data_IF_925197306105
#
_entry.id   IF_925197306105
#
_cell.length_a   1.000
_cell.length_b   1.000
_cell.length_c   1.000
_cell.angle_alpha   90.00
_cell.angle_beta   90.00
_cell.angle_gamma   90.00
#
_symmetry.space_group_name_H-M   'P 1'
#
loop_
_entity.id
_entity.type
_entity.pdbx_description
1 polymer ?
#
# COMPACT_ATOMS: atom_id res chain seq x y z
N UNK A 1 -16.03 22.76 1.88
CA UNK A 1 -16.66 21.21 2.55
C UNK A 1 -15.13 20.36 1.47
N UNK A 2 -13.94 20.03 2.24
CA UNK A 2 -13.14 19.21 1.65
C UNK A 2 -13.17 17.33 2.34
N UNK A 3 -13.61 16.51 1.24
CA UNK A 3 -13.43 15.08 1.39
C UNK A 3 -12.71 14.79 1.22
N UNK A 4 -11.77 13.73 1.85
CA UNK A 4 -10.89 12.77 2.01
C UNK A 4 -11.12 11.60 1.28
N UNK A 5 -10.48 10.45 0.12
CA UNK A 5 -10.99 9.36 -0.16
C UNK A 5 -9.90 8.41 0.68
N UNK A 6 -10.73 7.48 1.27
CA UNK A 6 -10.40 6.54 2.00
C UNK A 6 -10.28 4.86 1.71
N UNK A 7 -9.79 4.53 2.60
CA UNK A 7 -9.40 2.65 2.28
C UNK A 7 -11.09 1.76 2.29
N UNK A 8 -11.65 2.61 3.24
CA UNK A 8 -13.29 1.81 4.38
C UNK A 8 -14.26 2.76 3.24
N UNK A 9 -14.02 3.95 2.37
CA UNK A 9 -14.88 4.72 1.83
C UNK A 9 -16.08 3.39 1.12
N UNK A 10 -17.17 3.39 1.20
CA UNK A 10 -18.36 2.60 0.21
C UNK A 10 -18.35 3.14 -1.28
N UNK A 11 -18.19 3.87 -1.58
CA UNK A 11 -18.20 4.49 -2.83
C UNK A 11 -16.75 3.41 -3.86
N UNK A 12 -15.61 3.09 -2.71
CA UNK A 12 -14.42 2.38 -3.40
C UNK A 12 -15.00 1.00 -3.46
N UNK A 13 -15.67 0.64 -2.53
CA UNK A 13 -15.70 -0.81 -2.79
C UNK A 13 -17.49 -1.04 -4.09
N UNK A 14 -18.03 0.16 -4.04
CA UNK A 14 -18.92 0.37 -5.35
C UNK A 14 -17.68 -0.18 -7.05
N UNK A 15 -17.33 0.46 -6.54
CA UNK A 15 -16.18 0.95 -7.86
C UNK A 15 -15.26 0.19 -8.16
N UNK A 16 -14.62 -0.58 -6.84
CA UNK A 16 -14.06 -2.00 -7.10
C UNK A 16 -14.55 -3.33 -7.39
N UNK A 17 -15.60 -3.58 -6.90
CA UNK A 17 -17.01 -4.52 -7.36
C UNK A 17 -17.15 -4.34 -9.17
N UNK A 18 -17.41 -3.17 -9.66
CA UNK A 18 -17.31 -2.73 -11.13
C UNK A 18 -15.69 -3.02 -11.42
N UNK A 19 -15.01 -3.47 -10.91
CA UNK A 19 -13.78 -3.55 -11.41
C UNK A 19 -12.58 -2.66 -11.82
N UNK A 20 -12.54 -1.52 -10.62
CA UNK A 20 -11.98 -0.30 -10.76
C UNK A 20 -11.51 0.54 -8.94
N UNK A 21 -10.23 0.11 -9.41
CA UNK A 21 -9.13 -0.50 -10.32
C UNK A 21 -9.45 -2.09 -10.55
N UNK A 22 -8.98 -2.39 -11.61
CA UNK A 22 -8.61 -3.95 -11.76
C UNK A 22 -8.26 -4.86 -10.67
N UNK A 23 -7.05 -3.95 -9.93
CA UNK A 23 -5.83 -4.60 -9.13
C UNK A 23 -6.03 -3.97 -7.59
N UNK A 24 -6.48 -4.10 -6.55
CA UNK A 24 -6.17 -3.32 -5.17
C UNK A 24 -5.99 -4.17 -4.12
N UNK A 25 -5.11 -3.67 -3.23
CA UNK A 25 -5.57 -4.43 -1.68
C UNK A 25 -6.65 -4.70 -1.08
N UNK A 26 -7.58 -3.90 -1.01
CA UNK A 26 -8.58 -4.03 -0.75
C UNK A 26 -9.43 -4.37 -2.08
N UNK A 27 -9.40 -4.84 -3.10
CA UNK A 27 -10.21 -5.58 -4.17
C UNK A 27 -10.15 -7.01 -4.22
N UNK A 28 -11.57 -7.55 -3.65
CA UNK A 28 -12.45 -9.32 -3.09
C UNK A 28 -11.70 -9.65 -4.59
N UNK A 29 -12.24 -9.70 -6.01
CA UNK A 29 -12.20 -10.56 -7.00
C UNK A 29 -11.05 -10.97 -7.26
N UNK A 30 -9.93 -10.77 -6.81
CA UNK A 30 -8.31 -11.08 -7.77
C UNK A 30 -8.10 -11.90 -6.26
N UNK A 31 -8.68 -12.28 -4.98
CA UNK A 31 -8.14 -13.04 -3.77
C UNK A 31 -9.22 -13.91 -3.32
N UNK A 32 -9.22 -14.67 -3.98
CA UNK A 32 -10.14 -15.64 -3.81
C UNK A 32 -10.18 -16.90 -2.31
N UNK A 33 -9.11 -16.81 -2.48
CA UNK A 33 -8.82 -17.37 -0.70
C UNK A 33 -8.72 -16.48 0.42
N UNK A 34 -9.05 -15.13 0.22
CA UNK A 34 -9.31 -14.12 1.30
C UNK A 34 -10.92 -13.61 1.26
N UNK A 35 -11.89 -14.47 0.36
CA UNK A 35 -13.33 -14.06 0.41
C UNK A 35 -13.74 -13.75 1.32
N UNK A 36 -13.57 -14.54 2.51
CA UNK A 36 -14.29 -14.56 3.40
C UNK A 36 -14.39 -13.71 4.47
N UNK A 37 -12.57 -13.13 4.44
CA UNK A 37 -12.57 -11.99 5.94
C UNK A 37 -12.66 -10.42 4.89
N UNK A 38 -12.88 -10.73 3.43
CA UNK A 38 -13.10 -9.47 2.63
C UNK A 38 -14.84 -9.53 2.60
N UNK A 39 -15.66 -10.40 2.63
CA UNK A 39 -17.08 -10.68 2.93
C UNK A 39 -17.71 -9.96 3.71
N UNK A 40 -17.08 -10.12 5.22
CA UNK A 40 -17.17 -9.46 6.31
C UNK A 40 -17.14 -7.72 6.41
N UNK A 41 -15.70 -7.46 5.71
CA UNK A 41 -15.45 -6.03 5.28
C UNK A 41 -16.60 -5.38 4.65
N UNK A 42 -16.92 -6.01 3.52
CA UNK A 42 -17.65 -5.60 2.12
C UNK A 42 -18.90 -5.34 3.12
N UNK A 43 -18.98 -6.44 3.62
CA UNK A 43 -20.77 -6.45 4.55
C UNK A 43 -20.73 -4.71 5.14
N UNK A 44 -19.90 -4.70 6.42
CA UNK A 44 -19.87 -3.44 7.35
C UNK A 44 -19.77 -2.15 6.47
N UNK A 45 -19.14 -1.67 5.62
CA UNK A 45 -18.59 -0.83 4.66
C UNK A 45 -19.97 -0.52 3.49
N UNK A 46 -20.53 -1.55 3.15
CA UNK A 46 -21.59 -1.46 2.15
C UNK A 46 -23.28 -1.51 3.11
N UNK A 47 -23.13 -0.98 4.21
CA UNK A 47 -24.31 -1.28 4.43
C UNK A 47 -25.30 -0.29 3.96
N UNK A 48 -26.73 0.24 3.43
CA UNK A 48 -27.33 1.59 3.09
C UNK A 48 -27.30 2.51 3.67
N UNK A 49 -27.36 2.78 5.00
CA UNK A 49 -27.11 4.02 5.22
C UNK A 49 -25.15 4.57 5.37
N UNK A 50 -24.26 3.60 5.77
CA UNK A 50 -23.30 4.18 4.98
C UNK A 50 -22.62 4.32 3.83
N UNK A 51 -22.98 3.85 3.15
CA UNK A 51 -23.58 4.21 1.41
C UNK A 51 -23.94 5.38 1.56
N UNK A 52 -25.57 5.81 2.05
CA UNK A 52 -25.73 7.03 1.71
C UNK A 52 -25.09 8.06 2.17
N UNK A 53 -24.96 8.44 3.76
CA UNK A 53 -23.91 8.94 4.25
C UNK A 53 -23.02 9.15 3.49
N UNK A 54 -22.05 8.83 2.93
CA UNK A 54 -21.05 8.72 2.35
C UNK A 54 -21.11 9.23 0.69
N UNK A 55 -22.11 9.07 0.15
CA UNK A 55 -22.58 9.21 -1.06
C UNK A 55 -23.15 11.40 -1.01
N UNK A 56 -23.71 11.28 0.48
CA UNK A 56 -24.11 13.10 0.70
C UNK A 56 -22.80 13.39 0.15
N UNK A 57 -21.94 13.34 1.69
CA UNK A 57 -20.72 13.91 1.80
C UNK A 57 -20.26 13.89 0.56
N UNK A 58 -19.99 12.64 -0.70
CA UNK A 58 -19.00 13.55 -1.60
C UNK A 58 -20.04 13.99 -3.06
N UNK A 59 -21.07 13.99 -3.05
CA UNK A 59 -21.87 15.07 -3.91
C UNK A 59 -21.98 16.77 -3.35
N UNK A 60 -21.83 16.66 -2.00
CA UNK A 60 -21.92 17.96 -1.40
C UNK A 60 -20.91 18.74 -1.42
N UNK A 61 -20.03 18.54 -1.47
CA UNK A 61 -18.10 18.57 -0.67
C UNK A 61 -17.83 19.95 -2.26
N UNK A 62 -17.41 20.70 -1.77
CA UNK A 62 -16.41 21.44 -2.82
C UNK A 62 -15.17 21.13 -3.42
N UNK A 63 -14.63 20.01 -2.73
CA UNK A 63 -13.46 19.16 -3.54
C UNK A 63 -13.28 17.96 -2.92
N UNK A 64 -12.89 17.07 -3.63
CA UNK A 64 -12.34 15.75 -2.96
C UNK A 64 -11.02 15.46 -3.45
N UNK A 65 -10.26 14.98 -2.50
CA UNK A 65 -8.96 14.95 -2.44
C UNK A 65 -8.92 13.00 -2.23
N UNK A 66 -7.95 13.03 -2.94
CA UNK A 66 -7.58 11.43 -3.19
C UNK A 66 -5.67 10.97 -3.23
N UNK A 67 -5.40 10.87 -2.03
CA UNK A 67 -3.98 10.66 -1.69
C UNK A 67 -3.05 9.33 -2.37
N UNK A 68 -3.88 8.52 -2.55
CA UNK A 68 -3.51 7.16 -3.48
C UNK A 68 -4.34 6.84 -4.65
N UNK A 69 -3.46 6.35 -5.74
CA UNK A 69 -3.86 6.23 -7.23
C UNK A 69 -5.28 5.46 -7.67
N UNK A 70 -5.36 4.22 -6.45
CA UNK A 70 -6.65 3.13 -6.50
C UNK A 70 -8.19 4.07 -6.03
N UNK A 71 -7.65 5.35 -5.12
CA UNK A 71 -8.73 6.42 -4.64
C UNK A 71 -9.15 7.34 -5.83
N UNK A 72 -8.33 7.40 -6.11
CA UNK A 72 -8.57 8.77 -6.78
C UNK A 72 -9.14 8.08 -8.70
N UNK A 73 -8.87 7.15 -8.74
CA UNK A 73 -9.28 6.11 -9.76
C UNK A 73 -11.13 5.94 -9.32
N UNK A 74 -10.99 5.48 -8.37
CA UNK A 74 -12.79 5.22 -8.17
C UNK A 74 -13.59 6.55 -8.45
N UNK A 75 -12.83 8.00 -7.56
CA UNK A 75 -13.80 9.02 -8.01
C UNK A 75 -13.59 9.54 -9.31
N UNK A 76 -12.75 9.07 -10.10
CA UNK A 76 -12.82 9.79 -11.81
C UNK A 76 -13.57 9.20 -12.45
N UNK A 77 -14.77 9.93 -12.53
CA UNK A 77 -15.76 10.07 -13.06
C UNK A 77 -16.52 11.55 -13.51
N UNK A 78 -17.00 11.86 -14.29
CA UNK A 78 -17.71 12.99 -15.01
C UNK A 78 -17.95 13.79 -14.01
N UNK A 79 -18.59 13.27 -12.99
CA UNK A 79 -19.82 14.14 -11.92
C UNK A 79 -18.56 14.42 -10.85
N UNK A 80 -17.44 14.12 -10.85
CA UNK A 80 -16.54 14.26 -9.84
C UNK A 80 -15.22 15.34 -10.41
N UNK A 81 -15.28 15.11 -11.93
CA UNK A 81 -14.01 15.17 -12.23
C UNK A 81 -13.28 16.74 -12.40
N UNK A 82 -14.02 17.78 -11.92
CA UNK A 82 -14.12 19.37 -12.05
C UNK A 82 -13.32 19.39 -10.06
N UNK A 83 -13.94 18.77 -9.66
CA UNK A 83 -13.46 19.03 -8.29
C UNK A 83 -12.61 17.83 -6.94
N UNK A 84 -12.17 16.42 -7.98
CA UNK A 84 -11.40 15.77 -8.09
C UNK A 84 -9.66 15.68 -7.67
N UNK A 85 -8.93 16.08 -6.65
CA UNK A 85 -7.68 16.32 -6.48
C UNK A 85 -6.94 15.09 -6.61
N UNK A 86 -5.56 14.86 -6.80
CA UNK A 86 -5.01 13.73 -6.46
C UNK A 86 -4.05 14.55 -5.59
N UNK A 87 -3.83 14.41 -4.76
CA UNK A 87 -2.74 14.59 -3.61
C UNK A 87 -2.25 13.67 -3.07
N UNK A 88 -0.50 13.62 -3.47
CA UNK A 88 0.07 12.24 -2.74
C UNK A 88 0.12 12.58 -1.33
N UNK A 89 0.38 11.57 -0.58
CA UNK A 89 0.51 11.29 1.10
C UNK A 89 1.91 12.46 1.38
N UNK A 90 1.80 13.21 2.19
CA UNK A 90 2.62 14.08 2.62
C UNK A 90 3.90 13.21 2.97
N UNK A 91 5.29 13.64 2.94
CA UNK A 91 6.48 13.00 3.76
C UNK A 91 7.33 13.93 3.88
N UNK A 92 8.05 14.06 5.09
CA UNK A 92 9.47 13.88 5.27
C UNK A 92 10.40 13.46 4.63
N UNK A 93 11.16 14.24 3.72
CA UNK A 93 12.25 13.50 2.87
C UNK A 93 13.99 14.29 4.16
N UNK A 94 14.35 13.19 4.57
CA UNK A 94 15.29 13.49 4.88
C UNK A 94 16.68 14.21 4.64
N UNK A 95 16.65 15.39 5.01
CA UNK A 95 17.77 16.50 4.65
C UNK A 95 19.29 16.21 4.05
N UNK A 96 19.55 15.00 4.86
CA UNK A 96 20.95 13.98 3.99
C UNK A 96 20.32 12.82 3.60
N UNK A 97 19.90 12.56 2.63
CA UNK A 97 19.85 11.65 1.91
C UNK A 97 21.11 11.28 1.20
N UNK A 98 21.48 10.35 2.67
CA UNK A 98 22.41 9.30 2.16
C UNK A 98 22.27 8.71 1.28
N UNK A 99 21.69 8.98 -0.02
CA UNK A 99 21.99 7.87 -1.16
C UNK A 99 23.49 7.34 -1.56
N UNK A 100 23.50 5.99 -0.27
CA UNK A 100 24.52 5.63 0.14
C UNK A 100 24.59 4.59 -1.57
N UNK A 101 25.72 5.52 -2.49
CA UNK A 101 25.83 4.74 -3.34
C UNK A 101 26.79 3.11 -2.97
N UNK A 102 25.85 1.95 -2.48
CA UNK A 102 26.19 0.72 -2.04
C UNK A 102 27.17 0.07 -3.19
N UNK A 103 28.49 -0.25 -2.72
CA UNK A 103 29.40 -0.54 -3.80
C UNK A 103 28.99 -2.12 -4.20
N UNK A 104 29.48 -2.36 -5.36
CA UNK A 104 29.37 -3.50 -6.13
C UNK A 104 30.28 -4.36 -5.42
N UNK A 105 29.83 -5.94 -5.35
CA UNK A 105 30.17 -7.08 -4.63
C UNK A 105 29.59 -7.19 -3.37
N UNK A 106 29.05 -6.27 -2.62
CA UNK A 106 28.77 -7.13 -1.22
C UNK A 106 27.18 -7.50 -1.21
N UNK A 107 27.02 -8.53 -0.15
CA UNK A 107 25.48 -9.10 0.04
C UNK A 107 24.63 -8.15 -0.10
N UNK A 108 23.30 -8.38 -0.69
CA UNK A 108 22.32 -7.36 -0.93
C UNK A 108 21.10 -7.54 0.34
N UNK A 109 21.33 -6.40 1.25
CA UNK A 109 20.41 -6.77 1.87
C UNK A 109 18.61 -6.48 1.74
N UNK A 110 17.61 -7.95 2.17
CA UNK A 110 16.49 -7.65 1.74
C UNK A 110 15.79 -7.69 2.74
N UNK A 111 15.08 -6.34 3.06
CA UNK A 111 13.68 -6.40 4.40
C UNK A 111 12.18 -6.66 3.63
N UNK A 112 12.02 -7.50 4.45
CA UNK A 112 10.74 -8.14 4.23
C UNK A 112 9.77 -7.88 5.74
N UNK A 113 8.54 -7.05 5.36
CA UNK A 113 7.82 -6.41 6.44
C UNK A 113 6.93 -7.79 6.95
N UNK A 114 6.68 -7.74 7.67
CA UNK A 114 5.24 -8.94 7.89
C UNK A 114 4.27 -8.41 9.10
N UNK A 115 3.19 -8.46 8.42
CA UNK A 115 1.97 -7.97 9.31
C UNK A 115 0.81 -9.43 9.42
N UNK A 116 1.12 -10.16 10.11
CA UNK A 116 0.60 -11.31 10.57
C UNK A 116 -1.04 -11.39 10.29
N UNK A 117 -1.98 -9.81 10.91
CA UNK A 117 -2.68 -9.60 10.52
C UNK A 117 -3.64 -8.92 9.70
N UNK A 118 -2.87 -8.54 8.23
CA UNK A 118 -2.92 -8.29 7.49
C UNK A 118 -2.21 -8.72 6.07
N UNK A 119 -1.96 -10.06 6.30
CA UNK A 119 -1.14 -10.65 5.67
C UNK A 119 -2.11 -11.01 4.00
N UNK A 120 -3.25 -11.03 4.32
CA UNK A 120 -4.33 -11.40 3.34
C UNK A 120 -4.42 -9.73 2.43
N UNK A 121 -3.83 -9.36 2.96
CA UNK A 121 -4.30 -7.95 1.62
C UNK A 121 -2.84 -7.79 1.11
N UNK A 122 -1.89 -7.71 2.44
CA UNK A 122 -0.19 -7.81 1.63
C UNK A 122 0.42 -8.86 1.00
N UNK A 123 0.02 -9.92 1.31
CA UNK A 123 0.80 -10.73 0.96
C UNK A 123 2.21 -10.97 1.14
N UNK A 124 1.96 -10.84 2.53
CA UNK A 124 3.50 -11.21 3.11
C UNK A 124 4.27 -12.33 3.00
N UNK A 125 3.02 -13.46 3.43
CA UNK A 125 3.59 -14.92 3.77
C UNK A 125 4.36 -15.51 2.02
N UNK A 126 3.67 -14.71 0.95
CA UNK A 126 3.95 -15.54 -0.38
C UNK A 126 5.32 -14.39 -0.94
N UNK A 127 5.15 -12.80 -0.39
CA UNK A 127 6.42 -12.36 -0.51
C UNK A 127 7.65 -13.27 0.29
N UNK A 128 7.53 -13.45 1.38
CA UNK A 128 8.46 -14.18 2.22
C UNK A 128 9.13 -15.79 1.52
N UNK A 129 8.44 -15.97 1.31
CA UNK A 129 8.36 -17.54 0.13
C UNK A 129 9.10 -17.83 -0.85
N UNK A 130 8.92 -16.51 -1.83
CA UNK A 130 9.24 -16.02 -2.69
C UNK A 130 11.05 -16.01 -2.97
N UNK A 131 11.61 -14.31 -1.63
CA UNK A 131 12.30 -14.12 -1.55
C UNK A 131 13.34 -15.33 -1.00
N UNK A 132 12.83 -16.16 -0.13
CA UNK A 132 13.13 -17.05 0.24
C UNK A 132 14.27 -17.89 -0.64
N UNK A 133 13.30 -18.20 -1.18
CA UNK A 133 13.61 -18.62 -2.71
C UNK A 133 14.52 -19.01 -3.65
N UNK A 134 14.52 -17.15 -3.93
CA UNK A 134 15.66 -16.50 -4.32
C UNK A 134 17.10 -16.47 -3.75
N UNK A 135 17.05 -16.18 -2.47
CA UNK A 135 18.12 -16.40 -1.01
C UNK A 135 18.94 -17.50 -1.47
N UNK A 136 18.13 -18.85 -1.35
CA UNK A 136 18.96 -20.30 -1.01
C UNK A 136 19.61 -20.00 -2.82
N UNK A 137 18.92 -19.61 -3.90
CA UNK A 137 20.10 -19.86 -4.85
C UNK A 137 21.40 -19.21 -4.83
N UNK A 138 21.18 -18.26 -4.40
CA UNK A 138 21.97 -17.36 -3.80
C UNK A 138 22.53 -16.74 -2.62
N UNK A 139 22.99 -17.52 -2.11
CA UNK A 139 23.28 -17.33 -0.51
C UNK A 139 24.35 -16.84 -0.05
N UNK A 140 25.78 -16.22 -0.83
CA UNK A 140 26.34 -15.13 -0.67
C UNK A 140 26.17 -14.03 -1.13
N UNK A 141 25.44 -14.05 -1.76
CA UNK A 141 24.62 -12.79 -2.67
C UNK A 141 23.48 -11.83 -1.69
N UNK A 142 22.57 -12.74 -0.95
CA UNK A 142 21.20 -11.87 -0.47
C UNK A 142 21.29 -12.13 1.32
N UNK A 143 21.24 -11.71 1.66
CA UNK A 143 20.57 -11.41 3.24
C UNK A 143 19.10 -10.60 3.52
N UNK A 144 18.48 -11.85 3.87
CA UNK A 144 17.24 -11.32 4.20
C UNK A 144 17.15 -10.85 5.80
N UNK A 145 16.01 -10.00 5.99
CA UNK A 145 16.02 -9.48 7.57
C UNK A 145 14.28 -9.51 7.32
N UNK A 146 13.64 -9.84 8.40
CA UNK A 146 11.91 -9.68 8.65
C UNK A 146 12.14 -8.86 9.30
N UNK A 147 10.94 -7.87 9.36
CA UNK A 147 10.24 -7.22 10.20
C UNK A 147 8.83 -7.22 11.03
N UNK A 148 8.98 -7.45 11.96
CA UNK A 148 7.82 -8.06 12.56
C UNK A 148 7.29 -7.25 14.14
N UNK A 149 6.30 -6.62 13.96
CA UNK A 149 6.00 -5.55 15.18
C UNK A 149 7.48 -4.63 16.43
N UNK A 150 8.08 -4.13 15.71
CA UNK A 150 9.48 -3.44 15.88
C UNK A 150 8.87 -1.67 16.42
N UNK A 151 10.11 -1.12 17.01
CA UNK A 151 9.48 0.53 17.20
C UNK A 151 9.66 0.72 16.28
N UNK A 152 8.98 2.00 15.72
CA UNK A 152 9.01 3.02 14.51
C UNK A 152 11.05 3.21 14.30
N UNK A 153 11.61 3.79 15.20
CA UNK A 153 13.36 4.30 15.27
C UNK A 153 13.97 3.01 14.61
N UNK A 154 13.96 2.13 15.57
CA UNK A 154 14.41 0.63 14.64
C UNK A 154 14.10 0.04 13.50
N UNK A 155 12.53 0.59 13.18
CA UNK A 155 12.27 -0.11 11.80
C UNK A 155 12.80 0.81 10.56
N UNK A 156 12.97 2.70 10.86
CA UNK A 156 13.76 3.32 10.14
C UNK A 156 15.51 3.11 10.08
N UNK A 157 15.99 2.99 10.94
CA UNK A 157 17.40 1.94 11.14
C UNK A 157 17.47 0.80 9.71
N UNK A 158 16.45 -0.02 10.48
CA UNK A 158 16.39 -1.21 9.42
C UNK A 158 16.43 -0.94 7.92
N UNK A 159 15.58 0.31 7.62
CA UNK A 159 15.37 1.17 6.20
C UNK A 159 16.62 1.28 5.52
N UNK A 160 17.42 2.54 6.99
CA UNK A 160 18.84 2.65 6.29
C UNK A 160 19.50 2.15 6.04
N UNK A 161 19.46 0.99 6.63
CA UNK A 161 20.72 -0.63 6.06
C UNK A 161 20.76 -1.39 5.12
N UNK A 162 18.75 -0.93 4.20
CA UNK A 162 18.31 -1.94 3.66
C UNK A 162 19.01 -1.74 2.68
N UNK A 163 18.47 -2.54 1.04
CA UNK A 163 19.25 -2.43 -0.37
C UNK A 163 17.99 -2.16 -0.77
N UNK A 164 17.09 -3.10 -0.48
CA UNK A 164 15.96 -3.49 -1.07
C UNK A 164 14.59 -3.72 0.46
N UNK A 165 13.49 -3.34 -0.14
CA UNK A 165 12.39 -3.57 0.26
C UNK A 165 11.23 -4.29 -0.24
N UNK A 166 10.69 -5.18 0.16
CA UNK A 166 9.34 -5.99 -0.57
C UNK A 166 8.61 -5.42 0.50
N UNK A 167 7.41 -4.63 0.10
CA UNK A 167 6.51 -4.23 0.72
C UNK A 167 4.99 -5.03 0.39
N UNK A 168 4.23 -5.20 -0.52
CA UNK A 168 3.09 -5.66 -1.15
C UNK A 168 2.79 -5.99 -1.93
N UNK A 169 2.17 -7.01 -2.67
CA UNK A 169 1.91 -7.95 -3.90
C UNK A 169 0.18 -6.82 -4.55
N UNK A 170 -0.21 -6.50 -3.96
CA UNK A 170 -2.05 -6.56 -4.19
C UNK A 170 -2.10 -4.78 -4.09
N UNK A 171 -1.67 -3.80 -4.57
CA UNK A 171 -1.98 -2.35 -4.48
C UNK A 171 -1.13 -2.02 -5.29
N UNK A 172 -1.33 -0.72 -6.33
CA UNK A 172 -0.85 0.06 -7.39
C UNK A 172 0.09 1.26 -6.63
N UNK A 173 -0.20 1.61 -5.64
CA UNK A 173 0.39 2.55 -4.96
C UNK A 173 1.00 2.56 -3.77
N UNK A 174 2.70 2.93 -3.83
CA UNK A 174 3.16 2.40 -2.31
C UNK A 174 3.12 2.88 -1.12
N UNK A 175 2.55 2.24 -0.21
CA UNK A 175 2.52 2.88 0.97
C UNK A 175 3.54 3.43 1.85
N UNK A 176 3.34 4.12 2.68
CA UNK A 176 4.45 5.22 3.57
C UNK A 176 5.46 4.45 3.94
N UNK A 177 5.52 3.13 4.13
CA UNK A 177 6.71 2.37 4.41
C UNK A 177 7.29 2.72 3.04
N UNK A 178 7.06 2.39 1.96
CA UNK A 178 7.49 2.15 0.66
C UNK A 178 8.61 3.61 0.23
N UNK A 179 7.73 4.49 0.60
CA UNK A 179 7.64 5.94 0.55
C UNK A 179 9.03 6.44 1.30
N UNK A 180 9.16 5.91 2.44
CA UNK A 180 10.10 5.88 3.42
C UNK A 180 11.28 5.39 2.85
N UNK A 181 11.23 4.19 2.44
CA UNK A 181 12.58 3.33 2.19
C UNK A 181 12.80 4.27 1.09
N UNK A 182 12.14 4.42 -0.22
CA UNK A 182 12.87 5.50 -1.32
C UNK A 182 13.12 6.67 -1.07
N UNK A 183 12.90 7.13 -0.02
CA UNK A 183 13.86 8.23 0.36
C UNK A 183 14.82 8.60 1.09
N UNK A 184 14.75 7.02 1.11
CA UNK A 184 16.21 6.67 1.80
C UNK A 184 17.13 5.93 0.62
N UNK A 185 16.71 5.89 -0.35
CA UNK A 185 17.49 5.53 -1.69
C UNK A 185 17.54 3.72 -1.32
N UNK A 186 16.63 2.94 -1.17
CA UNK A 186 16.36 1.86 -0.83
C UNK A 186 15.55 1.43 -1.91
N UNK A 187 15.91 0.43 -2.87
CA UNK A 187 14.92 -0.13 -3.73
C UNK A 187 13.51 -0.74 -3.29
N UNK A 188 12.58 -0.38 -3.62
CA UNK A 188 10.89 -0.84 -3.28
C UNK A 188 10.46 -1.71 -4.34
N UNK A 189 10.21 -3.07 -4.29
CA UNK A 189 9.44 -4.15 -4.99
C UNK A 189 8.07 -4.57 -4.39
#
# INVERSE_FOLDING_TARGET
IVKGCFADDPFLFERQAAGVPAYSDTYWNNKPQNMEANRQRIFEHTRPQFIRCWHDVAYNSDALVACLYEYWLCYKTPRFAKRLHYIPLPMEIPHESSARIKGMGRTIKVLVGIQPKRDYLKGAKRIASFVESVARRHPDKIEIKYIEGVPYDEYMHMLDEADVLVDQLYSYTPSMNSLAAMARGTVVI
#
